data_IF_407657150683
#
_entry.id   IF_407657150683
#
_cell.length_a   1.000
_cell.length_b   1.000
_cell.length_c   1.000
_cell.angle_alpha   90.00
_cell.angle_beta   90.00
_cell.angle_gamma   90.00
#
_symmetry.space_group_name_H-M   'P 1'
#
loop_
_entity.id
_entity.type
_entity.pdbx_description
1 polymer ?
#
# COMPACT_ATOMS: atom_id res chain seq x y z
N UNK A 1 -40.32 -32.78 54.03
CA UNK A 1 -40.27 -31.70 54.13
C UNK A 1 -38.46 -31.46 53.85
N UNK A 2 -37.30 -31.96 55.03
CA UNK A 2 -36.22 -31.88 54.22
C UNK A 2 -35.69 -32.48 53.33
N UNK A 3 -36.59 -33.24 52.52
CA UNK A 3 -35.65 -33.76 51.19
C UNK A 3 -36.27 -32.95 50.04
N UNK A 4 -36.99 -31.92 49.88
CA UNK A 4 -37.36 -31.16 48.66
C UNK A 4 -36.78 -29.76 49.31
N UNK A 5 -36.57 -29.65 50.45
CA UNK A 5 -35.37 -28.01 50.47
C UNK A 5 -33.53 -28.22 50.00
N UNK A 6 -32.95 -29.64 50.16
CA UNK A 6 -31.85 -30.38 49.88
C UNK A 6 -32.32 -29.84 48.08
N UNK A 7 -33.51 -30.87 47.69
CA UNK A 7 -33.01 -30.96 46.28
C UNK A 7 -33.01 -29.47 45.22
N UNK A 8 -34.25 -28.32 46.10
CA UNK A 8 -34.16 -27.22 45.74
C UNK A 8 -32.90 -26.47 45.89
N UNK A 9 -32.26 -26.65 46.73
CA UNK A 9 -30.68 -25.94 46.93
C UNK A 9 -29.66 -26.86 45.90
N UNK A 10 -29.70 -27.74 45.66
CA UNK A 10 -28.61 -28.44 44.28
C UNK A 10 -29.09 -27.94 43.37
N UNK A 11 -30.64 -27.48 42.79
CA UNK A 11 -31.22 -27.11 41.79
C UNK A 11 -30.43 -25.47 41.37
N UNK A 12 -30.98 -25.05 42.42
CA UNK A 12 -30.24 -23.47 42.03
C UNK A 12 -28.60 -23.44 42.12
N UNK A 13 -28.08 -24.39 42.84
CA UNK A 13 -26.67 -24.37 42.76
C UNK A 13 -26.25 -24.85 41.58
N UNK A 14 -26.72 -25.68 40.78
CA UNK A 14 -26.41 -26.24 39.63
C UNK A 14 -26.61 -24.76 38.54
N UNK A 15 -27.44 -24.36 38.68
CA UNK A 15 -28.17 -23.12 38.01
C UNK A 15 -27.17 -21.98 37.88
N UNK A 16 -26.65 -21.58 38.92
CA UNK A 16 -25.70 -21.04 39.23
C UNK A 16 -24.17 -20.93 38.71
N UNK A 17 -23.75 -22.65 38.52
CA UNK A 17 -23.02 -22.65 38.16
C UNK A 17 -23.04 -22.96 36.48
N UNK A 18 -23.86 -23.28 35.91
CA UNK A 18 -24.42 -23.14 34.41
C UNK A 18 -23.90 -21.50 34.31
N UNK A 19 -23.99 -20.58 34.73
CA UNK A 19 -24.12 -19.18 34.80
C UNK A 19 -22.91 -18.50 34.75
N UNK A 20 -21.51 -18.90 35.01
CA UNK A 20 -20.83 -18.55 35.02
C UNK A 20 -20.05 -19.24 33.92
N UNK A 21 -20.53 -19.38 32.52
CA UNK A 21 -19.80 -19.26 31.28
C UNK A 21 -18.69 -18.44 31.13
N UNK A 22 -17.39 -18.88 31.24
CA UNK A 22 -15.93 -17.95 30.80
C UNK A 22 -16.12 -17.36 29.73
N UNK A 23 -16.65 -15.93 29.42
CA UNK A 23 -16.61 -15.32 28.37
C UNK A 23 -15.41 -15.73 27.47
N UNK A 24 -14.83 -16.21 26.52
CA UNK A 24 -14.17 -16.11 25.51
C UNK A 24 -13.87 -15.00 25.12
N UNK A 25 -12.64 -13.89 25.12
CA UNK A 25 -12.39 -12.79 24.39
C UNK A 25 -12.50 -13.37 23.08
N UNK A 26 -13.00 -12.30 22.10
CA UNK A 26 -13.18 -12.34 20.97
C UNK A 26 -12.13 -11.57 20.56
N UNK A 27 -10.99 -13.02 20.45
CA UNK A 27 -9.66 -12.52 19.13
C UNK A 27 -10.03 -12.81 18.25
N UNK A 28 -9.45 -11.33 17.89
CA UNK A 28 -9.18 -11.45 16.37
C UNK A 28 -8.49 -12.27 15.45
N UNK A 29 -9.36 -13.00 14.10
CA UNK A 29 -8.21 -14.08 13.50
C UNK A 29 -7.26 -13.31 12.88
N UNK A 30 -5.92 -13.50 13.01
CA UNK A 30 -5.44 -12.78 12.13
C UNK A 30 -5.64 -13.42 10.87
N UNK A 31 -6.01 -12.76 9.88
CA UNK A 31 -6.00 -12.59 8.69
C UNK A 31 -4.34 -13.37 8.11
N UNK A 32 -4.83 -14.65 7.27
CA UNK A 32 -2.79 -15.28 7.02
C UNK A 32 -2.63 -14.11 6.04
N UNK A 33 -1.72 -13.63 6.43
CA UNK A 33 -0.88 -12.74 5.29
C UNK A 33 -0.22 -13.73 4.21
N UNK A 34 -1.36 -13.74 2.89
CA UNK A 34 -0.66 -14.45 2.16
C UNK A 34 0.46 -13.73 1.12
N UNK A 35 1.50 -13.63 1.43
CA UNK A 35 2.43 -12.93 0.51
C UNK A 35 2.81 -14.18 -0.65
N UNK A 36 2.48 -13.76 -2.48
CA UNK A 36 3.23 -14.52 -2.81
C UNK A 36 4.11 -13.67 -4.03
N UNK A 37 5.39 -14.38 -4.13
CA UNK A 37 6.60 -13.99 -4.56
C UNK A 37 6.01 -13.75 -5.92
N UNK A 38 6.00 -12.36 -6.51
CA UNK A 38 5.15 -12.04 -8.15
C UNK A 38 6.41 -12.08 -8.30
N UNK A 39 7.15 -12.68 -9.73
CA UNK A 39 8.56 -12.51 -10.78
C UNK A 39 8.18 -10.86 -11.35
N UNK A 40 8.89 -10.05 -11.56
CA UNK A 40 8.99 -8.87 -11.87
C UNK A 40 9.69 -9.78 -13.18
N UNK A 41 8.37 -8.92 -14.32
CA UNK A 41 9.10 -8.83 -15.43
C UNK A 41 10.42 -9.05 -16.40
N UNK A 42 11.29 -10.30 -16.46
CA UNK A 42 13.06 -10.02 -16.45
C UNK A 42 12.94 -9.56 -18.58
N UNK A 43 11.53 -9.52 -18.95
CA UNK A 43 11.93 -9.39 -20.57
C UNK A 43 10.35 -8.54 -20.57
N UNK A 44 10.43 -7.90 -21.72
CA UNK A 44 9.31 -7.41 -21.65
C UNK A 44 9.54 -6.38 -23.45
N UNK A 45 8.50 -6.43 -24.23
CA UNK A 45 8.31 -5.92 -25.26
C UNK A 45 8.79 -4.24 -25.38
N UNK A 46 9.62 -3.95 -26.09
CA UNK A 46 9.72 -2.34 -26.47
C UNK A 46 8.18 -1.39 -26.31
N UNK A 47 7.97 -0.54 -25.04
CA UNK A 47 6.68 -0.01 -25.04
C UNK A 47 6.27 -0.77 -23.89
N UNK A 48 6.80 -1.54 -22.81
CA UNK A 48 5.92 -2.31 -22.00
C UNK A 48 7.14 -2.24 -20.33
N UNK A 49 7.46 -0.72 -20.24
CA UNK A 49 8.39 -0.64 -19.80
C UNK A 49 7.93 -0.89 -18.03
N UNK A 50 8.50 -2.04 -17.77
CA UNK A 50 8.39 -2.38 -16.44
C UNK A 50 9.74 -1.83 -15.21
N UNK A 51 9.53 -1.48 -14.06
CA UNK A 51 10.83 -1.09 -13.46
C UNK A 51 11.66 -1.79 -13.75
N UNK A 52 13.00 -1.49 -14.25
CA UNK A 52 14.00 -2.46 -14.56
C UNK A 52 14.99 -3.18 -13.12
N UNK A 53 15.12 -4.06 -13.28
CA UNK A 53 15.81 -4.75 -12.12
C UNK A 53 17.40 -3.83 -11.31
N UNK A 54 17.48 -3.30 -10.58
CA UNK A 54 18.47 -2.35 -10.13
C UNK A 54 17.67 -1.06 -10.13
N UNK A 55 16.68 -0.73 -10.74
CA UNK A 55 15.96 0.88 -10.73
C UNK A 55 15.78 1.09 -9.26
N UNK A 56 16.50 2.63 -9.31
CA UNK A 56 15.56 2.82 -7.39
C UNK A 56 14.55 3.79 -8.15
N UNK A 57 13.22 3.77 -7.71
CA UNK A 57 12.30 4.98 -7.69
C UNK A 57 11.87 5.23 -6.54
N UNK A 58 12.68 6.82 -6.62
CA UNK A 58 12.58 7.87 -5.77
C UNK A 58 11.39 9.00 -6.29
N UNK A 59 10.81 9.35 -5.04
CA UNK A 59 9.88 10.28 -5.26
C UNK A 59 8.80 10.44 -6.13
N UNK A 60 7.81 9.48 -6.01
CA UNK A 60 6.29 9.29 -6.31
C UNK A 60 5.41 10.43 -5.82
N UNK A 61 4.96 10.87 -7.16
CA UNK A 61 3.90 11.49 -7.01
C UNK A 61 2.70 11.19 -8.02
N UNK A 62 1.64 11.93 -7.97
CA UNK A 62 0.35 11.74 -8.75
C UNK A 62 -0.20 13.15 -8.58
N UNK A 63 -0.57 13.31 -10.05
CA UNK A 63 -1.04 14.39 -10.68
C UNK A 63 -3.05 14.35 -10.07
N UNK A 64 -3.61 15.44 -10.39
CA UNK A 64 -4.77 15.60 -10.37
C UNK A 64 -5.92 14.98 -10.91
N UNK A 65 -5.70 14.30 -12.09
CA UNK A 65 -5.85 13.55 -12.97
C UNK A 65 -5.75 11.80 -13.18
N UNK A 66 -4.64 11.59 -11.78
CA UNK A 66 -4.17 10.29 -11.59
C UNK A 66 -2.87 10.05 -12.63
N UNK A 67 -2.32 10.73 -13.24
CA UNK A 67 -1.07 10.81 -13.89
C UNK A 67 0.08 10.46 -12.52
N UNK A 68 1.04 9.41 -12.74
CA UNK A 68 2.20 9.07 -11.86
C UNK A 68 3.44 9.93 -12.52
N UNK A 69 3.78 10.11 -11.46
CA UNK A 69 5.18 10.80 -12.09
C UNK A 69 6.60 10.27 -11.11
N UNK A 70 7.80 9.62 -11.43
CA UNK A 70 8.48 9.12 -10.56
C UNK A 70 10.14 9.94 -10.85
N UNK A 71 10.95 10.15 -9.49
CA UNK A 71 12.18 10.21 -10.65
C UNK A 71 12.92 8.73 -10.28
N UNK A 72 13.92 8.60 -11.21
CA UNK A 72 13.84 7.39 -12.07
C UNK A 72 15.24 7.28 -12.44
N UNK A 73 16.99 6.36 -11.69
CA UNK A 73 18.00 6.22 -12.26
C UNK A 73 18.66 5.40 -12.68
N UNK A 74 19.51 5.34 -13.12
CA UNK A 74 20.28 4.19 -14.12
C UNK A 74 19.83 3.96 -15.64
N UNK A 75 18.92 5.12 -16.19
CA UNK A 75 18.60 5.48 -17.18
C UNK A 75 19.00 6.72 -17.89
N UNK A 76 18.67 6.94 -19.26
CA UNK A 76 19.01 8.00 -19.97
C UNK A 76 18.44 9.06 -19.26
N UNK A 77 17.54 9.46 -18.99
CA UNK A 77 16.55 10.14 -18.56
C UNK A 77 16.44 9.45 -17.18
N UNK A 78 15.87 10.69 -16.27
CA UNK A 78 15.36 10.89 -14.60
C UNK A 78 14.22 11.12 -14.48
N UNK A 79 13.15 11.65 -15.45
CA UNK A 79 11.70 12.00 -15.41
C UNK A 79 11.04 11.48 -16.22
N UNK A 80 10.03 10.45 -14.93
CA UNK A 80 9.45 9.80 -15.71
C UNK A 80 7.66 9.88 -15.43
N UNK A 81 6.95 9.39 -16.54
CA UNK A 81 5.41 9.42 -15.95
C UNK A 81 4.65 8.35 -16.57
N UNK A 82 3.91 7.68 -16.08
CA UNK A 82 2.64 6.67 -16.58
C UNK A 82 1.27 7.33 -16.40
N UNK A 83 0.51 7.08 -17.36
CA UNK A 83 -1.12 7.24 -17.47
C UNK A 83 -1.96 6.36 -16.91
N UNK A 84 -1.26 5.11 -17.27
CA UNK A 84 -2.45 4.14 -17.13
C UNK A 84 -1.89 3.00 -15.61
N UNK A 85 -2.07 3.29 -14.12
CA UNK A 85 -1.78 3.52 -13.16
C UNK A 85 -0.79 2.68 -12.75
N UNK A 86 0.35 3.36 -13.53
CA UNK A 86 1.78 2.85 -13.59
C UNK A 86 2.19 1.68 -14.22
N UNK A 87 1.11 0.87 -15.04
CA UNK A 87 1.30 -0.27 -15.90
C UNK A 87 2.90 -0.06 -16.91
N UNK A 88 2.64 0.98 -17.31
CA UNK A 88 3.87 1.57 -18.78
C UNK A 88 4.61 2.70 -18.03
N UNK A 89 5.47 3.32 -18.45
CA UNK A 89 5.86 4.60 -17.92
C UNK A 89 6.91 4.92 -19.32
N UNK A 90 6.78 6.33 -19.43
CA UNK A 90 7.84 6.79 -20.60
C UNK A 90 8.58 8.30 -20.28
N UNK A 91 10.03 8.81 -20.78
CA UNK A 91 10.24 9.92 -20.11
C UNK A 91 9.60 11.05 -20.01
N UNK A 92 9.77 11.99 -19.45
CA UNK A 92 9.17 13.65 -20.03
C UNK A 92 10.05 14.81 -19.75
N UNK A 93 10.02 15.72 -20.65
CA UNK A 93 10.91 16.44 -20.78
C UNK A 93 12.83 15.84 -20.66
N UNK A 94 12.95 15.21 -21.43
CA UNK A 94 14.20 15.14 -21.39
C UNK A 94 15.33 15.19 -20.46
N UNK A 95 14.67 14.98 -18.89
CA UNK A 95 15.16 15.84 -17.99
C UNK A 95 16.33 14.93 -17.52
N UNK A 96 17.44 15.29 -17.12
CA UNK A 96 19.06 14.57 -16.83
C UNK A 96 19.46 14.81 -15.68
N UNK A 97 18.42 15.79 -14.64
CA UNK A 97 19.23 16.16 -13.22
C UNK A 97 18.81 14.95 -12.30
N UNK A 98 19.41 15.21 -10.92
CA UNK A 98 19.67 14.59 -9.88
C UNK A 98 18.22 15.03 -9.43
N UNK A 99 16.81 14.57 -9.46
CA UNK A 99 15.94 15.22 -8.56
C UNK A 99 15.61 15.11 -7.20
N UNK A 100 15.39 15.94 -6.01
CA UNK A 100 15.22 15.69 -4.95
C UNK A 100 13.99 15.41 -4.24
N UNK A 101 12.83 16.24 -5.10
CA UNK A 101 11.80 16.52 -4.79
C UNK A 101 10.88 16.63 -6.25
N UNK A 102 9.51 15.97 -5.96
CA UNK A 102 8.23 16.14 -7.43
C UNK A 102 7.60 16.88 -6.46
N UNK A 103 6.40 17.70 -7.34
CA UNK A 103 5.18 18.26 -7.13
C UNK A 103 4.46 18.98 -7.97
N UNK A 104 3.16 18.18 -7.67
CA UNK A 104 2.22 18.87 -9.27
C UNK A 104 1.34 19.63 -8.78
N UNK A 105 0.81 20.58 -9.57
CA UNK A 105 0.21 21.35 -9.52
C UNK A 105 -1.40 20.84 -9.23
N UNK A 106 -2.25 21.86 -8.01
CA UNK A 106 -3.31 21.29 -8.25
C UNK A 106 -4.75 21.77 -8.77
N UNK A 107 -4.36 22.25 -9.68
CA UNK A 107 -5.24 23.20 -10.86
C UNK A 107 -5.40 22.85 -12.19
N UNK A 108 -3.92 22.10 -12.80
CA UNK A 108 -3.57 21.70 -13.61
C UNK A 108 -2.32 20.23 -13.88
N UNK A 109 -2.96 19.33 -14.66
CA UNK A 109 -2.74 18.00 -14.41
C UNK A 109 -1.17 18.00 -15.01
N UNK A 110 -1.14 19.01 -16.35
CA UNK A 110 -0.45 19.03 -16.96
C UNK A 110 0.77 19.93 -16.65
N UNK A 111 0.74 20.07 -15.66
CA UNK A 111 2.15 20.81 -14.44
C UNK A 111 2.30 20.39 -13.82
N UNK A 112 3.93 19.96 -13.33
CA UNK A 112 4.66 19.45 -12.34
C UNK A 112 5.95 20.26 -12.24
N UNK A 113 6.32 20.44 -10.62
CA UNK A 113 7.67 20.91 -10.42
C UNK A 113 8.74 20.05 -10.01
N UNK A 114 9.97 20.57 -10.59
CA UNK A 114 11.24 19.15 -9.73
C UNK A 114 11.81 20.24 -9.45
N UNK A 115 12.47 19.55 -7.92
CA UNK A 115 14.25 20.40 -7.66
C UNK A 115 14.72 19.63 -7.54
N UNK A 116 16.23 20.26 -7.95
CA UNK A 116 17.68 19.89 -7.64
C UNK A 116 18.12 20.13 -6.38
N UNK A 117 19.22 19.81 -6.27
CA UNK A 117 19.66 20.28 -4.99
C UNK A 117 20.18 21.85 -4.77
N UNK A 118 19.94 22.89 -5.84
CA UNK A 118 20.43 23.86 -6.19
C UNK A 118 19.33 24.63 -6.58
N UNK A 119 17.98 24.31 -7.73
CA UNK A 119 16.96 25.29 -8.25
C UNK A 119 15.54 24.00 -8.49
N UNK A 120 14.67 24.96 -8.56
CA UNK A 120 13.48 24.30 -9.41
C UNK A 120 13.10 25.10 -10.40
N UNK A 121 12.38 24.24 -10.87
CA UNK A 121 12.06 23.96 -12.46
C UNK A 121 10.17 23.42 -12.38
#
# INVERSE_FOLDING_TARGET
>A
MATIRFAMGLLLLLSLLVSISPLTPAVADPDEVMWSRVNIPTEGKAGNWVLAKGSDVAHLTMAIDGTLYAYVTGLTYTLYKSTDEGRSWSYTGEVTNAIVTLATAPDDASTIYYATSSNVY
#
